data_IF_643331177358
#
_entry.id   IF_643331177358
#
_cell.length_a   1.000
_cell.length_b   1.000
_cell.length_c   1.000
_cell.angle_alpha   90.00
_cell.angle_beta   90.00
_cell.angle_gamma   90.00
#
_symmetry.space_group_name_H-M   'P 1'
#
loop_
_entity.id
_entity.type
_entity.pdbx_description
1 polymer ?
#
# COMPACT_ATOMS: atom_id res chain seq x y z
N UNK A 1 4.09 -11.19 5.89
CA UNK A 1 2.83 -11.18 6.60
C UNK A 1 3.40 -10.84 8.16
N UNK A 2 3.08 -10.08 8.81
CA UNK A 2 3.52 -9.74 10.10
C UNK A 2 4.03 -11.19 11.42
N UNK A 3 3.47 -11.96 10.96
CA UNK A 3 3.62 -13.60 11.76
C UNK A 3 4.72 -13.92 12.02
N UNK A 4 5.84 -13.43 10.71
CA UNK A 4 7.05 -13.77 11.55
C UNK A 4 7.68 -13.57 12.59
N UNK A 5 7.66 -12.43 12.88
CA UNK A 5 8.16 -11.56 14.45
C UNK A 5 6.88 -11.98 15.26
N UNK A 6 6.20 -12.79 15.28
CA UNK A 6 5.42 -13.86 16.42
C UNK A 6 6.23 -15.26 16.19
N UNK A 7 7.22 -15.19 15.75
CA UNK A 7 7.46 -17.07 15.40
C UNK A 7 7.15 -17.92 14.68
N UNK A 8 5.99 -17.56 13.91
CA UNK A 8 5.35 -18.53 13.20
C UNK A 8 5.23 -18.38 11.50
N UNK A 9 6.59 -19.16 11.76
CA UNK A 9 7.47 -19.76 10.50
C UNK A 9 6.56 -20.30 9.16
N UNK A 10 5.49 -20.72 9.46
CA UNK A 10 4.41 -21.59 8.61
C UNK A 10 3.80 -20.59 7.81
N UNK A 11 3.21 -19.72 8.41
CA UNK A 11 2.24 -19.09 7.90
C UNK A 11 3.42 -17.55 7.21
N UNK A 12 4.52 -17.59 7.38
CA UNK A 12 5.52 -17.14 7.02
C UNK A 12 5.96 -17.16 5.80
N UNK A 13 5.82 -18.55 5.13
CA UNK A 13 6.90 -19.56 4.36
C UNK A 13 5.33 -19.17 3.01
N UNK A 14 4.62 -19.76 3.38
CA UNK A 14 3.38 -19.55 2.63
C UNK A 14 3.49 -17.87 1.71
N UNK A 15 3.27 -17.21 2.96
CA UNK A 15 3.46 -15.88 2.23
C UNK A 15 4.80 -15.65 1.31
N UNK A 16 5.57 -16.15 1.36
CA UNK A 16 6.86 -16.35 0.71
C UNK A 16 6.30 -16.67 -0.51
N UNK A 17 6.25 -17.88 -0.48
CA UNK A 17 5.58 -18.55 -1.99
C UNK A 17 5.00 -17.35 -2.71
N UNK A 18 3.72 -17.21 -1.73
CA UNK A 18 2.36 -16.61 -2.79
C UNK A 18 3.18 -14.75 -3.39
N UNK A 19 3.77 -14.03 -2.70
CA UNK A 19 4.92 -13.27 -2.97
C UNK A 19 6.08 -13.29 -4.33
N UNK A 20 6.35 -14.60 -4.25
CA UNK A 20 7.00 -15.31 -5.37
C UNK A 20 6.57 -14.80 -6.44
N UNK A 21 4.68 -16.28 -6.87
CA UNK A 21 4.60 -15.81 -7.35
C UNK A 21 3.63 -14.48 -8.01
N UNK A 22 3.28 -13.87 -7.28
CA UNK A 22 3.18 -12.44 -7.54
C UNK A 22 3.92 -11.75 -8.44
N UNK A 23 5.17 -11.85 -7.89
CA UNK A 23 6.47 -10.95 -8.72
C UNK A 23 6.51 -11.62 -9.99
N UNK A 24 6.52 -13.48 -10.01
CA UNK A 24 6.59 -13.70 -11.49
C UNK A 24 5.60 -13.14 -12.49
N UNK A 25 4.54 -12.82 -11.89
CA UNK A 25 3.06 -12.13 -12.50
C UNK A 25 3.60 -11.36 -13.07
N UNK A 26 4.17 -10.18 -12.05
CA UNK A 26 4.81 -8.96 -12.27
C UNK A 26 5.59 -9.03 -13.51
N UNK A 27 6.36 -9.83 -13.57
CA UNK A 27 7.39 -10.15 -15.00
C UNK A 27 7.02 -10.28 -15.79
N UNK A 28 5.79 -11.25 -15.38
CA UNK A 28 4.87 -11.91 -16.79
C UNK A 28 4.78 -10.56 -17.92
N UNK A 29 3.69 -9.80 -16.77
CA UNK A 29 3.09 -8.46 -17.46
C UNK A 29 3.55 -7.30 -17.66
N UNK A 30 5.15 -7.44 -17.32
CA UNK A 30 5.70 -5.70 -17.02
C UNK A 30 7.03 -5.60 -17.67
N UNK A 31 7.35 -7.47 -18.15
CA UNK A 31 8.61 -7.36 -18.08
C UNK A 31 9.85 -7.16 -17.17
N UNK A 32 9.49 -6.68 -15.84
CA UNK A 32 10.04 -6.91 -14.36
C UNK A 32 9.33 -7.05 -13.28
N UNK A 33 9.58 -7.56 -12.24
CA UNK A 33 9.26 -8.66 -11.14
C UNK A 33 8.91 -7.36 -9.88
N UNK A 34 9.43 -5.86 -10.12
CA UNK A 34 9.08 -4.83 -9.48
C UNK A 34 7.74 -4.27 -10.12
N UNK A 35 8.01 -4.65 -11.45
CA UNK A 35 6.69 -3.43 -12.18
C UNK A 35 7.52 -2.59 -12.44
N UNK A 36 9.06 -2.24 -12.63
CA UNK A 36 9.87 -0.91 -12.83
C UNK A 36 9.41 -0.32 -14.59
N UNK A 37 8.72 0.96 -14.55
CA UNK A 37 9.14 1.08 -16.30
C UNK A 37 7.66 0.72 -16.94
N UNK A 38 6.54 0.38 -15.69
CA UNK A 38 5.67 -0.10 -16.92
C UNK A 38 4.70 1.38 -16.79
N UNK A 39 4.62 2.31 -16.03
CA UNK A 39 3.81 3.55 -15.81
C UNK A 39 5.15 4.49 -16.15
N UNK A 40 4.73 5.06 -16.87
CA UNK A 40 5.21 6.17 -17.69
C UNK A 40 5.05 7.52 -17.82
N UNK A 41 5.30 8.99 -18.17
CA UNK A 41 4.74 10.18 -18.26
C UNK A 41 3.86 9.76 -19.87
N UNK A 42 2.97 10.18 -19.58
CA UNK A 42 1.59 9.73 -20.73
C UNK A 42 0.82 8.73 -21.07
N UNK A 43 1.29 7.89 -19.65
CA UNK A 43 0.40 6.35 -19.73
C UNK A 43 0.94 5.48 -18.95
N UNK A 44 0.86 4.16 -19.78
CA UNK A 44 1.48 2.42 -19.74
C UNK A 44 2.46 2.53 -20.44
N UNK A 45 3.64 2.23 -20.53
CA UNK A 45 4.54 1.78 -21.17
C UNK A 45 4.12 0.24 -22.34
N UNK A 46 4.70 0.47 -24.01
CA UNK A 46 4.11 -0.76 -24.64
C UNK A 46 5.04 -1.96 -24.40
N UNK A 47 5.56 -2.41 -23.08
CA UNK A 47 5.86 -3.41 -22.85
C UNK A 47 5.01 -4.02 -22.19
N UNK A 48 4.15 -3.82 -21.38
CA UNK A 48 2.72 -4.32 -20.96
C UNK A 48 2.44 -5.86 -22.32
N UNK A 49 2.44 -7.34 -21.30
CA UNK A 49 2.15 -8.53 -22.16
C UNK A 49 0.64 -8.10 -22.16
N UNK A 50 -0.15 -7.72 -22.89
CA UNK A 50 -1.46 -8.64 -23.08
C UNK A 50 -2.20 -9.64 -22.67
N UNK A 51 -1.30 -10.53 -23.18
CA UNK A 51 -1.91 -12.06 -22.78
C UNK A 51 -1.71 -12.35 -20.83
N UNK A 52 -0.62 -11.50 -20.45
CA UNK A 52 -0.91 -11.86 -19.04
C UNK A 52 -1.75 -11.02 -18.62
N UNK A 53 -2.39 -10.02 -18.82
CA UNK A 53 -3.57 -8.73 -18.81
C UNK A 53 -4.96 -9.51 -18.61
N UNK A 54 -5.03 -10.52 -19.31
CA UNK A 54 -6.27 -11.15 -19.17
C UNK A 54 -6.34 -12.12 -18.45
N UNK A 55 -5.90 -13.11 -17.94
CA UNK A 55 -5.68 -13.94 -16.85
C UNK A 55 -5.12 -13.02 -15.83
N UNK A 56 -4.92 -11.70 -15.57
CA UNK A 56 -4.68 -11.31 -14.34
C UNK A 56 -5.72 -11.46 -12.93
N UNK A 57 -6.77 -10.62 -13.46
CA UNK A 57 -8.00 -10.95 -12.62
C UNK A 57 -7.95 -12.71 -11.64
N UNK A 58 -8.26 -13.18 -12.47
CA UNK A 58 -8.20 -15.44 -12.19
C UNK A 58 -7.04 -15.27 -11.37
N UNK A 59 -5.52 -15.09 -11.60
CA UNK A 59 -4.60 -15.19 -10.56
C UNK A 59 -4.48 -14.68 -9.53
N UNK A 60 -4.68 -12.88 -9.51
CA UNK A 60 -4.80 -12.53 -8.32
C UNK A 60 -5.60 -12.58 -7.68
N UNK A 61 -7.12 -13.28 -8.03
CA UNK A 61 -8.15 -13.75 -6.96
C UNK A 61 -7.31 -14.83 -6.49
N UNK A 62 -7.03 -16.09 -7.11
CA UNK A 62 -6.59 -17.26 -6.21
C UNK A 62 -5.72 -16.93 -5.43
N UNK A 63 -4.60 -16.05 -6.02
CA UNK A 63 -3.49 -16.00 -4.70
C UNK A 63 -3.73 -15.07 -3.67
N UNK A 64 -4.92 -14.35 -3.74
CA UNK A 64 -5.63 -13.30 -2.48
C UNK A 64 -6.54 -14.27 -1.96
N UNK A 65 -6.89 -15.33 -2.44
CA UNK A 65 -7.90 -16.19 -1.23
C UNK A 65 -7.18 -17.19 -0.64
N UNK A 66 -5.68 -17.88 -1.57
CA UNK A 66 -4.57 -18.48 -0.67
C UNK A 66 -4.21 -17.70 0.44
N UNK A 67 -3.64 -16.61 0.27
CA UNK A 67 -3.42 -15.63 0.90
C UNK A 67 -4.75 -15.49 2.71
N UNK A 68 -5.90 -15.25 2.54
CA UNK A 68 -6.79 -15.05 3.23
C UNK A 68 -6.39 -16.40 3.87
N UNK A 69 -6.50 -17.53 3.63
CA UNK A 69 -6.63 -18.67 4.45
C UNK A 69 -5.59 -19.19 5.19
N UNK A 70 -4.29 -18.76 4.46
CA UNK A 70 -3.17 -18.39 5.35
C UNK A 70 -3.49 -17.43 6.99
N UNK A 71 -4.26 -16.21 6.13
CA UNK A 71 -4.09 -15.53 6.99
C UNK A 71 -5.29 -15.31 8.31
N UNK A 72 -6.41 -16.41 7.86
CA UNK A 72 -7.28 -16.90 8.52
C UNK A 72 -6.68 -17.78 9.45
N UNK A 73 -6.08 -19.16 9.59
CA UNK A 73 -5.15 -19.99 10.23
C UNK A 73 -4.17 -19.56 10.72
N UNK A 74 -3.24 -18.21 10.82
CA UNK A 74 -2.60 -17.20 11.44
C UNK A 74 -3.35 -16.44 12.70
N UNK A 75 -4.49 -15.78 12.68
CA UNK A 75 -5.40 -15.37 13.10
C UNK A 75 -5.72 -16.48 14.02
N UNK A 76 -6.64 -17.66 14.23
CA UNK A 76 -7.06 -18.45 14.62
C UNK A 76 -6.16 -18.85 15.59
N UNK A 77 -4.68 -18.70 15.58
CA UNK A 77 -3.45 -19.22 16.42
C UNK A 77 -3.17 -18.60 17.63
N UNK A 78 -3.93 -19.04 18.82
CA UNK A 78 -3.42 -17.96 19.89
C UNK A 78 -2.65 -17.32 20.22
N UNK A 79 -1.50 -18.05 20.30
CA UNK A 79 0.13 -17.73 19.83
C UNK A 79 0.53 -16.18 19.21
N UNK A 80 -0.41 -16.42 18.38
CA UNK A 80 0.11 -15.12 17.67
C UNK A 80 -1.04 -13.69 17.87
N UNK A 81 -2.40 -14.47 17.84
CA UNK A 81 -3.27 -13.51 18.23
C UNK A 81 -2.89 -12.73 19.71
N UNK A 82 -2.45 -13.26 20.30
CA UNK A 82 -2.31 -12.47 21.89
C UNK A 82 -0.93 -11.34 21.87
N UNK A 83 -0.19 -11.79 20.46
CA UNK A 83 1.09 -10.91 20.68
C UNK A 83 0.74 -9.35 18.98
N UNK A 84 -0.41 -10.24 18.43
CA UNK A 84 -1.09 -8.53 17.96
C UNK A 84 -1.99 -7.72 18.87
N UNK A 85 -2.72 -8.46 19.07
CA UNK A 85 -4.01 -7.45 20.29
C UNK A 85 -3.51 -6.30 21.21
N UNK A 86 -3.27 -5.53 21.23
CA UNK A 86 -2.74 -4.58 22.62
C UNK A 86 -1.71 -4.15 22.58
N UNK A 87 -0.97 -5.03 21.27
CA UNK A 87 0.82 -4.17 21.10
C UNK A 87 0.71 -3.59 20.53
N UNK A 88 1.61 -2.16 20.51
CA UNK A 88 2.12 -1.51 19.77
C UNK A 88 0.96 -0.08 19.17
N UNK A 89 -0.13 -0.30 20.14
CA UNK A 89 -1.55 0.54 20.19
C UNK A 89 -1.02 2.25 20.24
N UNK A 90 -1.96 2.84 19.14
CA UNK A 90 -1.88 4.37 18.72
C UNK A 90 -3.21 4.38 18.77
N UNK A 91 -3.35 5.45 19.72
CA UNK A 91 -4.61 5.89 20.16
C UNK A 91 -5.30 7.20 19.10
N UNK A 92 -6.44 6.82 19.04
CA UNK A 92 -7.20 7.97 17.84
C UNK A 92 -6.57 9.31 17.61
N UNK A 93 -6.53 9.70 19.51
CA UNK A 93 -6.44 10.94 19.54
C UNK A 93 -4.75 11.37 19.56
N UNK A 94 -3.62 10.92 20.00
CA UNK A 94 -2.74 10.89 19.61
C UNK A 94 -2.36 10.16 17.79
N UNK A 95 -3.12 9.72 17.16
CA UNK A 95 -2.81 9.74 15.62
C UNK A 95 -3.58 11.05 15.10
N UNK A 96 -4.09 11.59 15.61
CA UNK A 96 -4.88 12.68 15.12
C UNK A 96 -4.12 13.99 15.44
N UNK A 97 -3.46 14.29 16.46
CA UNK A 97 -2.31 15.30 16.90
C UNK A 97 -1.02 15.05 16.28
N UNK A 98 -0.65 13.82 16.33
CA UNK A 98 0.58 13.69 15.04
C UNK A 98 0.08 13.43 14.18
N UNK A 99 -0.86 13.85 13.31
CA UNK A 99 -1.16 13.85 11.80
C UNK A 99 -0.96 12.60 10.77
N UNK A 100 -1.41 11.12 11.69
CA UNK A 100 -0.96 9.86 10.40
C UNK A 100 -1.52 9.85 9.65
N UNK A 101 -1.14 9.28 8.52
CA UNK A 101 -1.37 9.18 7.56
C UNK A 101 -1.62 7.44 7.12
N UNK A 102 -2.59 6.73 6.02
CA UNK A 102 -2.95 5.91 5.39
C UNK A 102 -2.95 5.00 6.09
N UNK A 103 -2.41 3.78 6.35
CA UNK A 103 -2.35 2.28 7.23
C UNK A 103 -2.88 2.67 8.18
N UNK A 104 -1.67 3.35 9.20
CA UNK A 104 -1.57 3.78 10.76
C UNK A 104 -3.11 4.62 11.13
N UNK A 105 -3.00 5.64 9.71
CA UNK A 105 -4.81 6.08 10.73
C UNK A 105 -5.66 6.01 10.07
N UNK A 106 -6.20 4.94 9.40
CA UNK A 106 -7.39 3.90 9.01
C UNK A 106 -7.12 2.90 9.96
N UNK A 107 -6.21 2.38 10.84
CA UNK A 107 -6.00 1.52 12.32
C UNK A 107 -6.38 2.36 13.50
N UNK A 108 -6.45 3.24 13.20
CA UNK A 108 -6.35 4.49 14.72
C UNK A 108 -7.95 4.81 14.48
N UNK A 109 -8.70 4.75 13.37
CA UNK A 109 -9.86 5.19 13.40
C UNK A 109 -9.94 6.32 12.59
N UNK A 110 -9.09 6.81 12.10
CA UNK A 110 -9.39 7.51 10.97
C UNK A 110 -9.61 7.08 9.22
N UNK A 111 -10.43 7.60 9.12
CA UNK A 111 -11.04 7.22 7.76
C UNK A 111 -10.92 8.08 6.43
N UNK A 112 -9.72 8.08 6.22
CA UNK A 112 -9.00 8.89 4.78
C UNK A 112 -8.74 7.96 4.05
N UNK A 113 -8.87 7.84 2.85
CA UNK A 113 -7.75 7.29 1.65
C UNK A 113 -8.30 8.26 0.42
N UNK A 114 -7.03 8.50 -0.10
CA UNK A 114 -7.21 9.37 -1.30
C UNK A 114 -7.92 9.21 -2.71
N UNK A 115 -8.00 7.68 -2.67
CA UNK A 115 -8.40 6.73 -3.96
C UNK A 115 -10.03 6.92 -3.90
N UNK A 116 -10.59 7.45 -2.54
CA UNK A 116 -12.43 7.73 -2.23
C UNK A 116 -12.42 9.10 -2.21
N UNK A 117 -11.34 9.83 -1.37
CA UNK A 117 -11.78 11.19 -1.05
C UNK A 117 -11.53 12.10 -2.09
N UNK A 118 -10.19 11.91 -2.89
CA UNK A 118 -9.42 12.89 -3.85
C UNK A 118 -8.83 12.05 -4.68
N UNK A 119 -10.24 11.25 -5.50
CA UNK A 119 -10.16 10.34 -6.65
C UNK A 119 -8.84 10.65 -7.79
N UNK A 120 -8.06 10.33 -7.86
CA UNK A 120 -7.39 10.20 -9.17
C UNK A 120 -7.16 9.29 -10.07
N UNK A 121 -6.78 9.47 -11.46
CA UNK A 121 -6.58 8.67 -12.77
C UNK A 121 -7.84 7.47 -12.93
N UNK A 122 -8.45 6.48 -12.68
CA UNK A 122 -9.50 6.21 -12.94
C UNK A 122 -10.44 5.53 -11.42
N UNK A 123 -9.82 5.76 -10.50
CA UNK A 123 -10.80 5.85 -9.23
C UNK A 123 -11.92 6.42 -8.79
N UNK A 124 -12.67 7.78 -9.35
CA UNK A 124 -13.69 7.83 -9.64
C UNK A 124 -14.69 7.08 -10.30
N UNK A 125 -14.41 5.86 -11.00
CA UNK A 125 -15.37 5.12 -11.63
C UNK A 125 -15.11 4.02 -10.96
N UNK A 126 -14.70 3.88 -9.88
CA UNK A 126 -15.07 2.60 -9.14
C UNK A 126 -14.99 2.66 -7.62
N UNK A 127 -16.05 1.80 -7.13
CA UNK A 127 -16.41 2.15 -5.51
C UNK A 127 -15.55 1.65 -4.72
N UNK A 128 -14.59 2.07 -3.74
CA UNK A 128 -13.28 1.75 -3.12
C UNK A 128 -13.42 1.77 -1.64
N UNK A 129 -13.91 0.41 -1.14
CA UNK A 129 -14.12 -0.18 0.37
C UNK A 129 -12.63 0.47 0.71
N UNK A 130 -12.93 1.12 1.93
CA UNK A 130 -11.80 1.74 3.06
C UNK A 130 -11.78 1.03 4.54
N UNK A 131 -11.15 0.08 4.46
CA UNK A 131 -11.34 -0.46 6.29
C UNK A 131 -10.77 0.19 6.82
N UNK A 132 -11.52 0.39 8.45
CA UNK A 132 -11.15 1.39 9.11
C UNK A 132 -11.38 0.34 10.32
N UNK A 133 -10.15 0.31 11.97
CA UNK A 133 -10.31 -0.01 12.98
C UNK A 133 -10.33 1.05 13.91
N UNK A 134 -10.55 0.90 15.31
CA UNK A 134 -10.51 1.97 16.26
C UNK A 134 -9.06 1.62 17.55
N UNK A 135 -8.56 0.19 17.76
CA UNK A 135 -7.86 -0.14 18.55
C UNK A 135 -6.85 0.09 17.93
N UNK A 136 -5.75 0.97 16.78
CA UNK A 136 -4.92 1.18 16.95
C UNK A 136 -3.60 0.27 17.03
N UNK A 137 -3.65 -1.07 17.35
CA UNK A 137 -2.52 -2.21 17.67
C UNK A 137 -2.11 -2.70 16.44
N UNK A 138 -1.29 -3.60 16.94
CA UNK A 138 -0.65 -4.71 15.82
C UNK A 138 -1.63 -5.19 14.86
N UNK A 139 -2.57 -6.00 15.72
CA UNK A 139 -3.58 -6.57 14.85
C UNK A 139 -4.64 -5.59 14.13
N UNK A 140 -5.08 -4.49 14.57
CA UNK A 140 -5.96 -3.79 13.62
C UNK A 140 -5.12 -3.17 12.39
N UNK A 141 -3.78 -3.23 12.54
CA UNK A 141 -2.96 -2.32 11.24
C UNK A 141 -3.11 -4.10 10.13
N UNK A 142 -2.88 -5.24 10.99
CA UNK A 142 -2.61 -6.58 10.11
C UNK A 142 -4.35 -6.49 9.40
N UNK A 143 -5.67 -6.28 10.42
CA UNK A 143 -6.63 -6.53 9.54
C UNK A 143 -6.91 -5.86 8.78
N UNK A 144 -6.40 -4.01 8.68
CA UNK A 144 -6.37 -3.30 7.67
C UNK A 144 -6.06 -3.86 6.39
N UNK A 145 -4.75 -4.65 6.46
CA UNK A 145 -4.22 -4.86 5.34
C UNK A 145 -4.80 -6.41 4.51
N UNK A 146 -5.24 -7.19 5.74
CA UNK A 146 -6.19 -8.17 5.09
C UNK A 146 -7.12 -7.71 4.07
N UNK A 147 -8.18 -6.84 4.77
CA UNK A 147 -9.05 -6.52 4.26
C UNK A 147 -8.67 -5.62 2.67
N UNK A 148 -7.99 -4.76 2.37
CA UNK A 148 -7.03 -4.36 1.62
C UNK A 148 -6.63 -4.98 0.50
N UNK A 149 -5.87 -6.23 0.88
CA UNK A 149 -5.60 -7.24 -0.22
C UNK A 149 -6.68 -7.76 -0.94
N UNK A 150 -7.70 -8.63 0.02
CA UNK A 150 -9.16 -8.39 -0.80
C UNK A 150 -9.73 -7.76 -1.74
N UNK A 151 -9.76 -6.27 -1.28
CA UNK A 151 -10.25 -5.24 -2.22
C UNK A 151 -9.52 -4.62 -3.06
N UNK A 152 -7.82 -4.81 -3.30
CA UNK A 152 -7.16 -5.10 -4.56
C UNK A 152 -7.46 -5.76 -5.74
N UNK A 153 -7.56 -7.01 -4.84
CA UNK A 153 -8.51 -8.20 -5.77
C UNK A 153 -9.82 -7.88 -6.70
N UNK A 154 -10.18 -7.37 -5.89
CA UNK A 154 -11.74 -6.78 -6.36
C UNK A 154 -12.01 -5.71 -7.25
N UNK A 155 -10.79 -4.58 -6.90
CA UNK A 155 -10.97 -3.50 -7.70
C UNK A 155 -9.90 -3.76 -8.94
N UNK A 156 -8.85 -4.89 -9.27
CA UNK A 156 -8.62 -5.03 -10.23
C UNK A 156 -9.40 -6.11 -11.24
N UNK A 157 -10.21 -6.75 -10.44
CA UNK A 157 -11.63 -7.83 -11.64
C UNK A 157 -12.07 -6.24 -12.34
N UNK A 158 -12.56 -5.60 -11.16
CA UNK A 158 -13.71 -4.91 -11.84
C UNK A 158 -13.39 -3.61 -12.70
N UNK A 159 -11.86 -3.48 -12.56
CA UNK A 159 -11.22 -2.36 -13.81
C UNK A 159 -11.25 -3.11 -15.00
N UNK A 160 -10.95 -4.46 -14.96
CA UNK A 160 -10.43 -5.26 -16.05
C UNK A 160 -11.53 -5.30 -16.67
N UNK A 161 -13.06 -5.65 -16.19
CA UNK A 161 -13.93 -5.80 -16.86
C UNK A 161 -14.81 -4.63 -17.67
N UNK A 162 -13.85 -3.01 -17.59
CA UNK A 162 -14.16 -2.12 -18.55
C UNK A 162 -13.22 -0.97 -18.83
N UNK A 163 -12.15 -2.08 -19.07
CA UNK A 163 -10.89 -1.19 -20.04
C UNK A 163 -11.31 -0.71 -21.37
N UNK A 164 -11.43 0.86 -21.42
CA UNK A 164 -11.74 1.34 -22.88
C UNK A 164 -10.75 0.90 -23.93
N UNK A 165 -11.59 0.80 -24.81
CA UNK A 165 -10.42 0.90 -26.19
C UNK A 165 -9.81 2.08 -26.63
N UNK A 166 -8.52 1.81 -26.78
CA UNK A 166 -7.57 3.36 -27.12
C UNK A 166 -6.54 3.44 -27.10
N UNK A 167 -5.49 4.35 -26.88
CA UNK A 167 -4.18 4.50 -26.81
C UNK A 167 -4.08 4.19 -25.25
N UNK A 168 -3.14 3.41 -24.57
CA UNK A 168 -2.71 3.23 -23.56
C UNK A 168 -1.61 4.57 -23.12
N UNK A 169 -0.82 5.14 -24.04
CA UNK A 169 -0.20 6.62 -23.91
C UNK A 169 -0.33 7.44 -24.67
N UNK A 170 -0.35 8.10 -24.35
CA UNK A 170 -0.25 9.83 -25.42
C UNK A 170 1.01 10.56 -25.13
N UNK A 171 0.96 11.47 -26.17
CA UNK A 171 2.14 12.42 -26.18
C UNK A 171 2.03 13.71 -25.35
N UNK A 172 2.96 14.29 -24.79
CA UNK A 172 2.56 15.24 -23.41
C UNK A 172 3.16 16.63 -23.95
N UNK A 173 2.61 17.68 -23.75
CA UNK A 173 3.04 18.64 -24.12
C UNK A 173 5.03 18.78 -23.52
N UNK A 174 5.13 20.03 -23.68
CA UNK A 174 6.45 20.37 -22.66
C UNK A 174 6.19 20.95 -21.14
N UNK A 175 7.16 20.75 -20.84
CA UNK A 175 6.99 21.14 -19.18
C UNK A 175 6.44 22.95 -19.43
N UNK A 176 5.59 23.33 -18.30
CA UNK A 176 5.45 24.43 -18.11
C UNK A 176 6.26 25.55 -16.60
N UNK A 177 6.77 26.31 -16.70
CA UNK A 177 7.58 27.25 -16.10
C UNK A 177 6.62 26.90 -14.90
N UNK A 178 6.96 26.87 -13.32
CA UNK A 178 6.18 27.00 -12.36
C UNK A 178 6.50 25.31 -11.81
N UNK A 179 5.61 25.54 -10.17
CA UNK A 179 5.16 24.52 -9.74
C UNK A 179 3.61 23.37 -9.80
N UNK A 180 3.57 22.82 -9.03
CA UNK A 180 2.59 21.65 -9.31
C UNK A 180 3.00 21.18 -8.06
N UNK A 181 1.49 21.09 -7.38
CA UNK A 181 1.68 19.58 -7.00
C UNK A 181 0.39 18.20 -7.16
N UNK A 182 0.77 17.30 -6.49
CA UNK A 182 0.13 16.02 -6.73
C UNK A 182 -0.02 15.16 -5.79
N UNK A 183 -0.93 14.28 -5.41
CA UNK A 183 -1.08 13.33 -4.75
C UNK A 183 -1.19 11.34 -5.08
N UNK A 184 -1.32 10.50 -4.41
CA UNK A 184 -1.27 9.29 -4.68
C UNK A 184 -1.43 8.77 -3.88
N UNK A 185 -2.99 7.17 -3.25
CA UNK A 185 -3.00 6.58 -2.10
C UNK A 185 -1.67 5.42 -2.24
N UNK A 186 -0.70 5.52 -1.98
CA UNK A 186 0.26 4.06 -1.83
C UNK A 186 -0.01 3.05 -1.06
N UNK A 187 -0.02 2.43 -0.94
CA UNK A 187 -0.07 1.13 -0.14
C UNK A 187 -0.18 1.47 1.41
N UNK A 188 1.27 2.10 1.78
CA UNK A 188 1.24 2.69 3.00
C UNK A 188 0.58 4.12 3.51
N UNK A 189 -0.11 5.06 2.43
CA UNK A 189 -0.74 5.70 2.80
C UNK A 189 -0.61 7.23 1.51
N UNK A 190 -1.18 8.40 1.81
CA UNK A 190 -0.79 9.60 0.43
C UNK A 190 0.75 9.52 0.12
N UNK A 191 1.11 9.54 -0.77
CA UNK A 191 3.01 10.11 -1.62
C UNK A 191 2.18 11.19 -2.21
N UNK A 192 2.80 12.10 -1.74
CA UNK A 192 3.06 13.58 -1.98
C UNK A 192 4.29 14.01 -2.97
N UNK A 193 3.96 14.52 -4.68
CA UNK A 193 4.75 15.16 -5.28
C UNK A 193 4.71 16.74 -5.31
N UNK A 194 5.92 17.37 -4.60
CA UNK A 194 6.03 18.65 -5.47
C UNK A 194 6.66 18.76 -6.58
N UNK A 195 6.82 19.67 -7.89
CA UNK A 195 7.59 19.60 -9.07
C UNK A 195 7.42 20.82 -9.29
N UNK A 196 8.59 21.59 -9.68
CA UNK A 196 8.91 22.63 -10.23
C UNK A 196 9.95 22.70 -10.95
N UNK A 197 9.29 22.86 -12.41
CA UNK A 197 9.57 23.28 -13.77
C UNK A 197 10.54 24.86 -13.81
N UNK A 198 11.43 24.78 -14.43
CA UNK A 198 12.12 25.98 -14.82
C UNK A 198 12.40 26.31 -16.53
N UNK A 199 11.75 25.43 -17.15
CA UNK A 199 11.51 25.28 -18.52
C UNK A 199 11.04 24.46 -19.48
N UNK A 200 10.37 24.13 -20.69
CA UNK A 200 10.47 23.42 -21.67
C UNK A 200 10.61 21.30 -21.50
N UNK A 201 12.23 21.46 -20.80
CA UNK A 201 12.33 20.15 -20.74
C UNK A 201 13.00 20.05 -19.31
N UNK A 202 13.36 20.96 -18.27
CA UNK A 202 13.96 21.39 -17.30
C UNK A 202 12.82 20.91 -16.03
N UNK A 203 12.89 19.93 -15.00
CA UNK A 203 13.11 19.78 -13.62
C UNK A 203 13.73 20.64 -12.90
N UNK A 204 13.44 21.42 -12.35
CA UNK A 204 14.37 22.25 -11.14
C UNK A 204 14.40 21.82 -9.80
N UNK A 205 13.27 21.52 -9.34
CA UNK A 205 13.25 20.82 -7.96
C UNK A 205 12.18 19.74 -8.01
N UNK A 206 12.20 18.90 -7.18
CA UNK A 206 11.05 17.83 -6.80
C UNK A 206 10.75 17.45 -5.34
N UNK A 207 9.66 17.75 -4.78
CA UNK A 207 10.15 17.29 -3.44
C UNK A 207 8.77 16.54 -3.03
N UNK A 208 9.31 15.10 -2.32
CA UNK A 208 8.41 13.91 -2.52
C UNK A 208 8.06 13.80 -0.93
N UNK A 209 7.13 13.55 -0.58
CA UNK A 209 6.77 13.21 1.10
C UNK A 209 5.88 12.20 0.99
N UNK A 210 6.95 10.76 1.43
CA UNK A 210 6.28 9.65 1.60
C UNK A 210 5.40 9.56 2.89
N UNK A 211 4.56 8.65 2.97
CA UNK A 211 3.94 8.51 4.40
C UNK A 211 4.75 8.30 5.37
N UNK A 212 5.79 7.60 5.47
CA UNK A 212 6.92 7.27 6.52
C UNK A 212 7.59 8.35 7.06
N UNK A 213 7.66 9.60 6.01
CA UNK A 213 8.45 10.72 7.02
C UNK A 213 7.16 11.31 8.15
N UNK A 214 6.07 11.18 7.81
CA UNK A 214 4.60 11.94 8.77
C UNK A 214 4.63 10.69 9.69
N UNK A 215 4.72 9.41 9.43
CA UNK A 215 3.92 8.33 10.55
C UNK A 215 5.57 8.04 11.48
N UNK A 216 6.34 8.36 10.85
CA UNK A 216 7.76 7.81 12.01
C UNK A 216 7.87 8.27 13.43
N UNK A 217 7.70 9.58 13.51
CA UNK A 217 7.75 10.17 15.14
C UNK A 217 5.94 9.27 16.24
N UNK A 218 5.12 9.08 15.12
CA UNK A 218 3.80 8.21 16.25
C UNK A 218 4.09 6.65 16.04
N UNK A 219 5.38 6.51 15.74
CA UNK A 219 6.03 4.67 16.18
C UNK A 219 6.53 5.15 17.74
N UNK A 220 7.03 6.00 18.12
CA UNK A 220 7.70 5.88 19.04
C UNK A 220 6.64 5.77 19.97
N UNK A 221 5.24 6.86 20.27
CA UNK A 221 3.99 6.69 20.94
C UNK A 221 3.33 5.21 21.13
N UNK A 222 3.83 4.52 20.36
CA UNK A 222 3.43 3.04 19.73
C UNK A 222 3.86 2.35 20.62
N UNK A 223 5.35 2.19 20.61
CA UNK A 223 6.08 1.68 21.62
C UNK A 223 6.05 1.71 22.88
N UNK A 224 5.69 2.89 23.27
CA UNK A 224 5.42 3.14 24.67
C UNK A 224 4.65 2.22 25.53
N UNK A 225 5.00 1.78 26.95
CA UNK A 225 4.66 0.63 27.85
C UNK A 225 4.36 -0.42 26.64
N UNK A 226 4.92 -1.23 25.71
CA UNK A 226 4.94 -2.62 25.69
C UNK A 226 6.20 -3.28 25.75
N UNK A 227 6.31 -4.43 26.54
CA UNK A 227 7.62 -4.91 26.17
C UNK A 227 8.62 -5.17 25.35
N UNK A 228 10.24 -5.26 25.92
CA UNK A 228 11.18 -5.44 24.46
C UNK A 228 11.10 -6.15 23.46
N UNK A 229 10.80 -7.97 23.69
CA UNK A 229 10.23 -8.32 22.66
C UNK A 229 8.98 -7.83 22.02
N UNK A 230 8.39 -6.60 22.31
CA UNK A 230 7.44 -6.52 20.73
C UNK A 230 7.61 -5.71 20.07
N UNK A 231 8.76 -4.87 20.57
CA UNK A 231 9.64 -3.97 19.68
C UNK A 231 9.84 -3.79 17.68
N UNK A 232 9.59 -5.23 17.51
CA UNK A 232 9.84 -5.84 16.44
C UNK A 232 8.55 -5.53 15.69
N UNK A 233 7.02 -6.21 16.54
CA UNK A 233 5.97 -5.93 15.81
C UNK A 233 5.25 -4.36 16.13
N UNK A 234 5.76 -3.93 16.89
CA UNK A 234 5.27 -2.45 16.91
C UNK A 234 6.26 -1.83 15.67
N UNK A 235 6.93 -1.88 15.75
CA UNK A 235 7.91 -1.62 14.13
C UNK A 235 7.32 -1.96 12.70
N UNK A 236 7.66 -3.39 12.40
CA UNK A 236 7.58 -3.84 11.36
C UNK A 236 5.80 -3.56 10.70
N UNK A 237 4.78 -3.61 12.46
CA UNK A 237 2.80 -2.97 11.92
C UNK A 237 2.37 -2.17 11.11
N UNK A 238 3.76 -0.81 11.21
CA UNK A 238 3.81 0.19 11.09
C UNK A 238 3.97 0.43 9.33
N UNK A 239 4.95 -0.47 9.00
CA UNK A 239 5.40 -1.02 8.01
C UNK A 239 6.62 0.20 7.40
N UNK A 240 7.04 1.59 7.97
CA UNK A 240 7.87 2.23 7.28
C UNK A 240 8.74 2.08 6.48
N UNK A 241 9.13 2.88 5.79
CA UNK A 241 10.50 3.17 4.23
C UNK A 241 11.23 4.29 5.28
N UNK A 242 12.53 3.65 5.70
CA UNK A 242 13.32 4.67 5.59
C UNK A 242 14.20 5.29 4.28
N UNK A 243 14.25 5.05 3.14
CA UNK A 243 14.11 5.65 2.45
C UNK A 243 13.22 6.79 1.98
N UNK A 244 11.79 6.29 2.17
CA UNK A 244 10.64 7.43 2.51
C UNK A 244 11.11 8.40 3.23
N UNK A 245 11.19 8.15 4.28
CA UNK A 245 11.67 9.31 5.36
C UNK A 245 13.23 10.47 5.15
N UNK A 246 13.74 9.33 4.18
CA UNK A 246 14.65 10.39 4.27
C UNK A 246 14.76 11.06 2.19
N UNK A 247 13.32 11.20 1.77
CA UNK A 247 13.18 11.86 0.48
C UNK A 247 12.83 13.04 0.79
#
# INVERSE_FOLDING_TARGET
MIVNDTGFAFGHAHCFRLREEMLRLNARLTGHRLMRGAIVPGGVADTVNQSALDELPGTVDRLVAEFLDIAELSLDNSLVLERLQGTGRLTTATAREMQVVGLVARASGIDADLRRDAPFAAYDKVDVAVPTYETGDVWARTMVRIREAREAARLIARTMDGIPAGPARVELPPLREGDQTSAVESWRGPVWYWVMAGGPEQVERVKIADPSFRNWPALEYAVLNNIVPDFPLCNKSFNLSYSGSDL
#
